data_IF_214009048232
#
_entry.id   IF_214009048232
#
_cell.length_a   1.000
_cell.length_b   1.000
_cell.length_c   1.000
_cell.angle_alpha   90.00
_cell.angle_beta   90.00
_cell.angle_gamma   90.00
#
_symmetry.space_group_name_H-M   'P 1'
#
loop_
_entity.id
_entity.type
_entity.pdbx_description
1 polymer ?
#
# COMPACT_ATOMS: atom_id res chain seq x y z
N UNK A 1 20.18 17.14 -1.69
CA UNK A 1 19.64 16.75 -2.40
C UNK A 1 18.31 17.83 -2.32
N UNK A 2 17.83 17.83 -3.33
CA UNK A 2 16.26 18.27 -3.02
C UNK A 2 15.65 17.43 -2.82
N UNK A 3 15.14 18.01 -1.26
CA UNK A 3 13.88 16.97 -0.88
C UNK A 3 12.68 17.46 -1.12
N UNK A 4 11.78 16.65 -1.23
CA UNK A 4 10.67 16.71 -1.82
C UNK A 4 9.53 16.94 -0.54
N UNK A 5 8.51 17.66 -0.63
CA UNK A 5 7.34 17.51 0.62
C UNK A 5 6.41 17.67 0.45
N UNK A 6 5.63 16.82 1.40
CA UNK A 6 4.26 16.68 0.74
C UNK A 6 3.62 17.96 0.19
N UNK A 7 3.28 19.08 0.94
CA UNK A 7 2.80 20.24 0.12
C UNK A 7 3.30 20.47 -1.38
N UNK A 8 4.55 20.57 -1.78
CA UNK A 8 5.14 20.71 -2.59
C UNK A 8 4.50 19.98 -3.67
N UNK A 9 4.25 18.69 -3.42
CA UNK A 9 4.11 17.57 -4.56
C UNK A 9 2.54 17.16 -4.58
N UNK A 10 2.01 17.65 -3.44
CA UNK A 10 0.60 17.13 -3.34
C UNK A 10 -0.51 17.72 -4.81
N UNK A 11 -1.16 17.16 -5.42
CA UNK A 11 -2.16 17.54 -6.37
C UNK A 11 -3.29 16.52 -6.34
N UNK A 12 -4.44 17.18 -7.32
CA UNK A 12 -5.33 16.28 -7.35
C UNK A 12 -5.91 16.29 -8.81
N UNK A 13 -7.07 15.80 -8.88
CA UNK A 13 -7.24 14.94 -10.37
C UNK A 13 -8.75 14.75 -10.35
N UNK A 14 -9.40 15.02 -10.97
CA UNK A 14 -11.02 14.54 -11.44
C UNK A 14 -10.84 13.52 -12.01
N UNK A 15 -11.03 12.31 -11.77
CA UNK A 15 -11.25 11.38 -12.47
C UNK A 15 -13.02 11.00 -12.54
N UNK A 16 -13.43 9.84 -13.14
CA UNK A 16 -14.74 9.39 -13.55
C UNK A 16 -15.64 9.20 -11.91
N UNK A 17 -15.31 8.68 -11.45
CA UNK A 17 -15.79 8.56 -9.82
C UNK A 17 -15.49 9.00 -8.57
N UNK A 18 -14.18 9.35 -9.13
CA UNK A 18 -13.44 10.26 -7.48
C UNK A 18 -12.59 11.30 -7.96
N UNK A 19 -12.82 12.15 -7.25
CA UNK A 19 -11.78 13.43 -6.82
C UNK A 19 -10.53 12.65 -6.24
N UNK A 20 -9.43 12.12 -6.50
CA UNK A 20 -8.11 11.52 -5.95
C UNK A 20 -6.97 12.74 -5.37
N UNK A 21 -6.66 12.42 -4.96
CA UNK A 21 -5.41 12.85 -4.17
C UNK A 21 -3.85 12.12 -4.57
N UNK A 22 -3.03 12.74 -4.92
CA UNK A 22 -1.63 12.04 -4.89
C UNK A 22 -0.65 13.15 -4.93
N UNK A 23 0.18 12.35 -4.49
CA UNK A 23 1.70 13.04 -4.72
C UNK A 23 2.63 12.92 -6.13
N UNK A 24 3.07 14.01 -6.81
CA UNK A 24 3.78 13.71 -8.24
C UNK A 24 5.06 14.33 -8.08
N UNK A 25 6.05 13.53 -8.51
CA UNK A 25 7.20 14.00 -8.79
C UNK A 25 8.59 13.38 -9.48
N UNK A 26 9.76 14.18 -9.70
CA UNK A 26 10.53 13.41 -10.84
C UNK A 26 9.43 13.83 -12.87
N UNK A 27 10.25 13.23 -13.38
CA UNK A 27 10.02 12.75 -14.56
C UNK A 27 10.60 10.93 -15.38
N UNK A 28 10.06 10.81 -16.28
CA UNK A 28 10.22 9.97 -16.67
C UNK A 28 9.42 8.84 -16.65
N UNK A 29 10.08 7.18 -16.72
CA UNK A 29 9.39 6.20 -16.56
C UNK A 29 8.77 6.53 -14.92
N UNK A 30 7.21 5.88 -15.14
CA UNK A 30 6.45 6.32 -13.76
C UNK A 30 6.09 4.47 -13.13
N UNK A 31 6.45 5.12 -11.42
CA UNK A 31 6.33 4.31 -10.64
C UNK A 31 5.10 5.01 -9.97
N UNK A 32 4.11 4.24 -9.86
CA UNK A 32 2.93 4.27 -8.89
C UNK A 32 2.81 3.82 -7.81
N UNK A 33 2.98 3.93 -6.69
CA UNK A 33 2.40 3.64 -5.05
C UNK A 33 1.47 3.79 -4.44
N UNK A 34 0.71 2.29 -4.36
CA UNK A 34 -0.54 1.88 -3.88
C UNK A 34 -0.11 1.98 -2.03
N UNK A 35 -0.52 2.56 -1.02
CA UNK A 35 -0.63 2.02 0.35
C UNK A 35 -1.20 1.58 0.91
N UNK A 36 -1.52 1.14 2.29
CA UNK A 36 -1.92 -0.29 3.20
C UNK A 36 -3.34 0.71 3.42
N UNK A 37 -3.64 -0.21 4.34
CA UNK A 37 -5.27 0.07 4.92
C UNK A 37 -5.01 1.05 6.25
N UNK A 38 -3.85 1.29 6.76
CA UNK A 38 -3.77 1.99 8.24
C UNK A 38 -4.77 3.17 8.39
N UNK A 39 -4.91 2.97 9.33
CA UNK A 39 -5.96 3.89 9.99
C UNK A 39 -4.54 5.70 9.90
N UNK A 40 -5.36 6.44 9.16
CA UNK A 40 -4.74 7.97 9.01
C UNK A 40 -3.52 7.85 7.69
N UNK A 41 -3.51 6.48 6.91
CA UNK A 41 -2.59 6.17 6.16
C UNK A 41 -2.76 7.17 4.91
N UNK A 42 -1.65 7.71 4.27
CA UNK A 42 -1.89 8.14 2.88
C UNK A 42 -0.52 8.10 2.03
N UNK A 43 -0.64 8.16 0.69
CA UNK A 43 1.01 7.77 -0.10
C UNK A 43 1.79 8.25 0.51
N UNK A 44 1.69 9.64 0.72
CA UNK A 44 2.82 9.98 1.58
C UNK A 44 3.34 9.78 2.81
N UNK A 45 2.29 9.02 3.53
CA UNK A 45 2.86 9.09 5.04
C UNK A 45 3.60 7.56 4.74
N UNK A 46 3.03 6.95 3.65
CA UNK A 46 3.73 5.30 3.24
C UNK A 46 5.22 5.56 3.08
N UNK A 47 5.29 6.11 2.06
CA UNK A 47 6.40 6.40 1.29
C UNK A 47 7.53 6.90 0.97
N UNK A 48 6.66 8.56 1.77
CA UNK A 48 7.67 9.90 1.72
C UNK A 48 9.55 9.23 1.88
N UNK A 49 10.22 8.33 2.47
CA UNK A 49 11.32 7.92 2.29
C UNK A 49 12.06 7.08 1.23
N UNK A 50 10.84 6.93 -0.05
CA UNK A 50 11.43 6.68 -1.22
C UNK A 50 11.14 7.50 -2.11
N UNK A 51 10.24 8.54 -2.15
CA UNK A 51 10.25 9.14 -3.44
C UNK A 51 11.63 10.17 -4.27
N UNK A 52 12.49 10.45 -2.84
CA UNK A 52 13.54 11.21 -3.28
C UNK A 52 14.45 9.91 -4.23
N UNK A 53 15.36 9.25 -3.78
CA UNK A 53 15.74 7.56 -4.34
C UNK A 53 15.51 7.72 -5.65
N UNK A 54 14.35 7.50 -5.86
CA UNK A 54 13.77 7.05 -6.84
C UNK A 54 13.57 8.23 -8.29
N UNK A 55 13.23 9.44 -7.58
CA UNK A 55 13.42 10.63 -8.58
C UNK A 55 14.64 11.17 -8.80
N UNK A 56 16.02 10.80 -8.26
CA UNK A 56 16.91 10.93 -8.09
C UNK A 56 17.51 10.21 -9.16
N UNK A 57 16.87 9.10 -9.31
CA UNK A 57 17.35 7.60 -10.41
C UNK A 57 16.68 7.78 -11.49
N UNK A 58 16.16 8.90 -11.79
CA UNK A 58 15.22 8.98 -13.52
C UNK A 58 13.76 8.90 -13.38
N UNK A 59 13.13 8.73 -12.10
CA UNK A 59 11.45 8.20 -12.44
C UNK A 59 10.55 8.96 -11.97
N UNK A 60 9.26 9.47 -12.46
CA UNK A 60 8.06 10.12 -12.20
C UNK A 60 7.72 9.18 -11.51
N UNK A 61 7.72 9.87 -9.76
CA UNK A 61 6.72 8.82 -8.63
C UNK A 61 5.57 9.58 -8.08
N UNK A 62 4.49 8.58 -8.66
CA UNK A 62 3.22 8.90 -7.97
C UNK A 62 2.89 8.44 -6.27
N UNK A 63 2.50 8.90 -5.58
CA UNK A 63 1.91 8.15 -4.57
C UNK A 63 0.04 8.74 -4.18
N UNK A 64 -0.32 7.52 -4.42
CA UNK A 64 -1.75 7.71 -4.42
C UNK A 64 -2.64 7.92 -3.07
N UNK A 65 -3.29 8.33 -2.88
CA UNK A 65 -4.34 8.23 -2.15
C UNK A 65 -5.89 7.37 -2.68
N UNK A 66 -5.48 6.25 -1.88
CA UNK A 66 -6.76 5.39 -2.33
C UNK A 66 -8.10 6.27 -1.89
N UNK A 67 -9.19 5.85 -2.72
CA UNK A 67 -10.61 6.28 -2.19
C UNK A 67 -10.85 5.85 -1.03
N UNK A 68 -11.07 6.83 -0.10
CA UNK A 68 -11.64 7.04 1.43
C UNK A 68 -10.45 6.97 1.94
N UNK A 69 -9.38 7.77 2.15
CA UNK A 69 -8.37 7.42 3.03
C UNK A 69 -7.68 9.22 2.31
N UNK A 70 -7.00 9.61 3.37
CA UNK A 70 -6.26 10.97 2.66
C UNK A 70 -6.81 11.92 2.39
N UNK A 71 -6.83 12.32 1.17
CA UNK A 71 -7.42 13.46 0.88
C UNK A 71 -7.99 13.60 -0.19
N UNK A 72 -8.12 12.03 -0.91
CA UNK A 72 -8.75 11.36 -1.85
C UNK A 72 -10.95 11.59 -1.70
N UNK A 73 -11.74 11.25 -2.44
CA UNK A 73 -12.91 11.21 -2.05
C UNK A 73 -13.55 10.51 -0.56
N UNK A 74 -14.05 11.00 -0.10
CA UNK A 74 -14.90 9.59 0.64
C UNK A 74 -15.62 8.64 0.27
N UNK A 75 -15.70 7.13 0.96
CA UNK A 75 -16.38 6.35 0.17
C UNK A 75 -17.09 5.26 1.19
N UNK A 76 -18.08 4.99 1.05
CA UNK A 76 -18.91 3.70 1.67
C UNK A 76 -19.47 2.67 0.33
N UNK A 77 -18.98 1.69 0.38
CA UNK A 77 -19.10 0.36 -0.44
C UNK A 77 -19.39 -0.98 0.18
N UNK A 78 -20.08 -1.27 -0.18
CA UNK A 78 -20.27 -3.12 -0.27
C UNK A 78 -19.39 -3.83 -1.48
N UNK A 79 -18.56 -3.22 -2.03
CA UNK A 79 -17.77 -4.19 -2.84
C UNK A 79 -16.47 -4.15 -2.80
N UNK A 80 -15.43 -5.35 -3.02
CA UNK A 80 -14.45 -5.23 -2.27
C UNK A 80 -13.77 -4.41 -2.32
N UNK A 81 -12.87 -4.21 -1.35
CA UNK A 81 -11.63 -2.88 -1.88
C UNK A 81 -11.28 -3.13 -2.40
N UNK A 82 -10.30 -4.13 -2.81
CA UNK A 82 -9.11 -4.23 -3.42
C UNK A 82 -9.15 -4.03 -5.40
N UNK A 83 -10.90 -4.40 -5.71
CA UNK A 83 -11.56 -4.24 -6.61
C UNK A 83 -11.89 -2.40 -7.16
N UNK A 84 -12.42 -2.00 -6.05
CA UNK A 84 -12.84 -0.48 -5.86
C UNK A 84 -11.11 0.29 -6.38
N UNK A 85 -9.86 0.27 -5.46
CA UNK A 85 -9.33 0.78 -5.42
C UNK A 85 -8.27 0.29 -6.83
N UNK A 86 -8.77 -0.84 -7.36
CA UNK A 86 -7.98 -1.20 -8.80
C UNK A 86 -8.65 -0.32 -10.20
N UNK A 87 -9.97 0.25 -9.64
CA UNK A 87 -10.42 0.97 -10.55
C UNK A 87 -10.24 2.44 -10.70
N UNK A 88 -9.85 2.75 -9.38
CA UNK A 88 -8.93 4.16 -9.24
C UNK A 88 -7.61 3.78 -9.46
N UNK A 89 -6.76 2.46 -9.58
CA UNK A 89 -5.73 2.89 -10.15
C UNK A 89 -5.71 3.45 -11.65
N UNK A 90 -6.82 2.48 -12.16
CA UNK A 90 -6.88 3.01 -13.65
C UNK A 90 -7.31 4.25 -14.05
N UNK A 91 -8.62 4.42 -13.32
CA UNK A 91 -8.99 6.07 -13.64
C UNK A 91 -7.89 6.72 -13.41
N UNK A 92 -7.19 6.88 -12.03
CA UNK A 92 -6.03 8.17 -11.88
C UNK A 92 -5.19 7.62 -13.26
N UNK A 93 -4.70 6.36 -13.41
CA UNK A 93 -3.27 6.51 -14.95
C UNK A 93 -4.06 7.17 -16.21
N UNK A 94 -5.10 6.89 -16.51
CA UNK A 94 -6.08 7.49 -17.32
C UNK A 94 -5.97 9.16 -17.16
N UNK A 95 -6.36 9.83 -16.18
CA UNK A 95 -6.59 11.10 -16.12
C UNK A 95 -5.31 12.28 -16.18
N UNK A 96 -4.23 11.24 -16.01
CA UNK A 96 -2.86 11.37 -16.21
C UNK A 96 -2.22 11.36 -17.14
N UNK A 97 -3.06 10.32 -18.22
CA UNK A 97 -2.08 10.00 -19.62
C UNK A 97 -1.15 9.26 -19.31
N UNK A 98 -1.07 8.35 -18.42
CA UNK A 98 -0.57 7.30 -18.43
C UNK A 98 -0.44 5.66 -18.69
N UNK A 99 -0.24 5.65 -19.96
CA UNK A 99 -0.01 4.33 -20.18
C UNK A 99 0.31 3.32 -20.04
N UNK A 100 1.38 3.05 -19.32
CA UNK A 100 2.15 2.00 -18.51
C UNK A 100 3.06 3.02 -16.81
N UNK A 101 2.63 1.90 -16.16
CA UNK A 101 3.69 2.42 -14.69
C UNK A 101 4.15 0.80 -14.15
N UNK A 102 5.06 1.11 -13.69
CA UNK A 102 5.58 0.33 -12.36
C UNK A 102 4.69 0.41 -11.06
N UNK A 103 3.91 -0.99 -10.62
CA UNK A 103 3.27 -0.55 -9.74
C UNK A 103 3.78 -0.93 -8.09
N UNK A 104 3.86 0.05 -7.60
CA UNK A 104 4.07 -0.78 -5.64
C UNK A 104 3.20 -0.62 -5.02
N UNK A 105 2.72 -2.22 -4.43
CA UNK A 105 1.59 -1.81 -3.36
C UNK A 105 2.13 -2.54 -2.26
N UNK A 106 1.67 -2.08 -1.03
CA UNK A 106 2.03 -2.66 0.08
C UNK A 106 0.38 -2.72 0.75
N UNK A 107 1.03 -4.05 1.57
CA UNK A 107 -0.63 -4.60 2.27
C UNK A 107 -2.09 -4.32 1.37
N UNK A 108 -3.01 -3.86 1.98
CA UNK A 108 -4.35 -2.87 0.60
C UNK A 108 -3.48 -2.52 -0.58
N UNK A 109 -2.39 -2.07 -0.42
CA UNK A 109 -2.11 -1.59 -1.60
C UNK A 109 -1.53 -2.42 -2.84
N UNK A 110 -1.05 -4.02 -1.77
CA UNK A 110 -0.33 -5.04 -3.04
C UNK A 110 -2.22 -5.25 -3.58
N UNK A 111 -2.99 -6.18 -2.98
CA UNK A 111 -4.39 -6.50 -3.76
C UNK A 111 -5.13 -5.58 -4.42
N UNK A 112 -4.53 -4.23 -3.82
CA UNK A 112 -5.29 -3.59 -5.29
C UNK A 112 -4.46 -3.30 -6.42
N UNK A 113 -3.28 -3.76 -6.52
CA UNK A 113 -2.05 -3.91 -7.48
C UNK A 113 -2.86 -4.88 -8.44
N UNK A 114 -2.73 -6.06 -7.45
CA UNK A 114 -3.40 -7.41 -7.86
C UNK A 114 -4.68 -7.10 -8.87
N UNK A 115 -5.91 -6.33 -7.91
CA UNK A 115 -7.01 -6.30 -8.71
C UNK A 115 -6.85 -5.92 -10.03
N UNK A 116 -5.97 -4.38 -10.00
CA UNK A 116 -5.66 -3.60 -10.98
C UNK A 116 -4.95 -4.28 -12.32
N UNK A 117 -3.83 -5.45 -11.92
CA UNK A 117 -3.03 -6.41 -12.58
C UNK A 117 -3.79 -7.51 -13.24
N UNK A 118 -5.09 -7.86 -12.84
CA UNK A 118 -5.66 -8.85 -13.23
C UNK A 118 -6.42 -8.48 -14.54
N UNK A 119 -6.83 -7.48 -14.53
CA UNK A 119 -7.84 -6.69 -15.73
C UNK A 119 -6.98 -6.05 -17.09
N UNK A 120 -5.58 -5.40 -16.52
CA UNK A 120 -5.13 -4.59 -17.19
C UNK A 120 -3.86 -4.62 -16.88
N UNK A 121 -2.82 -6.31 -17.09
CA UNK A 121 -1.54 -6.50 -16.96
C UNK A 121 -0.42 -5.28 -17.73
N UNK A 122 -0.88 -5.45 -19.45
CA UNK A 122 -0.48 -4.70 -20.52
C UNK A 122 -0.09 -3.23 -19.70
N UNK A 123 -0.86 -2.55 -19.01
CA UNK A 123 -0.33 -1.28 -18.25
C UNK A 123 0.45 -1.45 -16.95
N UNK A 124 0.95 -2.67 -17.11
CA UNK A 124 2.16 -3.02 -15.58
C UNK A 124 3.34 -3.16 -16.49
N UNK A 125 4.29 -2.39 -16.17
CA UNK A 125 6.03 -2.54 -16.51
C UNK A 125 6.20 -3.50 -15.62
N UNK A 126 6.71 -3.34 -14.07
CA UNK A 126 7.01 -4.41 -13.43
C UNK A 126 5.97 -4.19 -11.88
N UNK A 127 5.71 -5.53 -11.24
CA UNK A 127 4.88 -5.28 -9.87
C UNK A 127 5.74 -5.50 -8.61
N UNK A 128 5.52 -5.05 -7.85
CA UNK A 128 6.24 -5.37 -6.76
C UNK A 128 5.17 -4.72 -5.40
N UNK A 129 5.29 -6.34 -4.73
CA UNK A 129 4.17 -6.85 -3.52
C UNK A 129 4.82 -6.89 -2.32
N UNK A 130 4.44 -5.88 -1.34
CA UNK A 130 4.68 -5.75 0.07
C UNK A 130 3.68 -5.73 0.83
N UNK A 131 4.11 -6.97 1.64
CA UNK A 131 3.08 -7.86 3.00
C UNK A 131 1.92 -7.59 1.99
N UNK A 132 1.85 -8.12 1.16
CA UNK A 132 0.46 -8.04 0.23
C UNK A 132 -0.99 -8.87 0.68
N UNK A 133 -2.05 -8.40 0.63
CA UNK A 133 -3.25 -8.85 0.85
C UNK A 133 -3.77 -9.60 -0.51
N UNK A 134 -5.05 -9.93 -0.36
CA UNK A 134 -5.47 -10.25 -1.85
C UNK A 134 -5.21 -11.40 -2.39
N UNK A 135 -4.72 -12.78 -1.48
CA UNK A 135 -4.00 -14.05 -2.09
C UNK A 135 -5.08 -15.17 -0.61
N UNK A 136 -5.75 -14.93 -0.36
CA UNK A 136 -6.49 -16.06 0.23
C UNK A 136 -7.07 -15.56 1.98
N UNK A 137 -7.63 -16.07 2.76
CA UNK A 137 -7.99 -15.87 3.89
C UNK A 137 -7.54 -17.06 5.24
N UNK A 138 -6.68 -18.09 4.91
CA UNK A 138 -6.15 -19.08 5.24
C UNK A 138 -4.44 -18.70 5.84
N UNK A 139 -3.92 -19.10 6.68
CA UNK A 139 -2.72 -19.11 6.81
C UNK A 139 -2.06 -20.66 7.65
N UNK A 140 -0.77 -21.33 6.81
CA UNK A 140 -0.64 -22.43 7.42
C UNK A 140 0.44 -22.26 8.78
N UNK A 141 0.74 -21.45 9.00
CA UNK A 141 1.62 -20.54 10.34
C UNK A 141 1.45 -20.23 11.23
N UNK A 142 0.53 -19.34 11.14
CA UNK A 142 0.18 -18.26 12.05
C UNK A 142 -1.45 -18.15 11.98
N UNK A 143 -2.33 -17.67 13.05
CA UNK A 143 -3.83 -17.97 13.15
C UNK A 143 -4.46 -16.95 12.46
N UNK A 144 -5.25 -16.87 12.06
CA UNK A 144 -5.85 -15.24 11.34
C UNK A 144 -6.82 -14.64 12.38
N UNK A 145 -7.07 -13.65 12.49
CA UNK A 145 -6.60 -12.71 12.33
C UNK A 145 -5.33 -12.37 13.14
N UNK A 146 -4.47 -11.84 12.68
CA UNK A 146 -3.07 -11.61 13.35
C UNK A 146 -3.28 -10.35 13.83
N UNK A 147 -2.35 -9.99 14.94
CA UNK A 147 -2.49 -8.76 16.19
C UNK A 147 -2.70 -7.95 15.51
N UNK A 148 -2.09 -7.49 14.20
CA UNK A 148 -1.86 -6.05 13.84
C UNK A 148 -3.17 -6.15 13.02
N UNK A 149 -4.04 -7.12 12.64
CA UNK A 149 -5.38 -6.50 12.42
C UNK A 149 -6.14 -6.47 13.41
N UNK A 150 -5.88 -6.94 14.51
CA UNK A 150 -6.79 -6.92 15.43
C UNK A 150 -6.98 -5.06 15.99
N UNK A 151 -5.69 -4.64 16.02
CA UNK A 151 -5.01 -3.57 16.82
C UNK A 151 -5.65 -2.66 15.54
N UNK A 152 -5.32 -2.95 14.37
CA UNK A 152 -6.16 -1.73 13.35
C UNK A 152 -7.54 -1.77 13.45
N UNK A 153 -8.28 -2.72 13.78
CA UNK A 153 -9.91 -2.45 14.01
C UNK A 153 -10.20 -1.94 15.42
N UNK A 154 -9.39 -2.09 16.61
CA UNK A 154 -9.37 -1.15 17.61
C UNK A 154 -8.99 0.37 17.59
N UNK A 155 -7.95 0.67 16.47
CA UNK A 155 -7.77 1.63 16.08
C UNK A 155 -8.98 2.33 14.98
N UNK A 156 -9.52 2.03 14.24
CA UNK A 156 -10.78 1.97 13.56
C UNK A 156 -11.76 2.41 14.43
N UNK A 157 -12.03 1.42 15.61
CA UNK A 157 -13.50 1.71 16.73
C UNK A 157 -13.47 2.65 17.64
N UNK A 158 -12.26 2.98 18.21
CA UNK A 158 -11.94 3.30 19.14
C UNK A 158 -10.83 4.22 19.19
N UNK A 159 -10.62 5.77 17.96
CA UNK A 159 -9.61 6.38 17.99
C UNK A 159 -8.80 7.26 19.03
N UNK A 160 -7.61 6.86 19.21
CA UNK A 160 -6.65 7.78 20.03
C UNK A 160 -5.06 7.81 20.06
N UNK A 161 -4.31 8.52 20.69
CA UNK A 161 -3.23 8.41 20.54
C UNK A 161 -2.72 7.08 20.64
N UNK A 162 -3.06 6.79 22.35
CA UNK A 162 -2.79 5.54 22.39
C UNK A 162 -2.58 3.78 21.81
N UNK A 163 -4.39 4.02 21.09
CA UNK A 163 -4.82 3.16 20.04
C UNK A 163 -3.89 2.71 18.91
N UNK A 164 -3.41 3.95 18.45
CA UNK A 164 -2.78 4.45 17.06
C UNK A 164 -1.20 4.15 17.55
N UNK A 165 -0.73 4.29 18.92
CA UNK A 165 0.18 3.90 19.17
C UNK A 165 0.76 2.39 19.29
N UNK A 166 -0.45 2.05 20.04
CA UNK A 166 -0.36 0.63 20.20
C UNK A 166 -0.04 -0.51 18.65
N UNK A 167 -1.09 0.40 17.61
CA UNK A 167 -0.70 -0.25 16.56
C UNK A 167 0.28 -0.17 15.60
N UNK A 168 0.65 0.87 15.69
CA UNK A 168 2.00 1.76 15.19
C UNK A 168 3.25 0.44 15.86
N UNK A 169 3.08 0.28 16.79
CA UNK A 169 4.19 -0.75 17.81
C UNK A 169 4.46 -2.12 16.95
N UNK A 170 3.52 -2.52 16.67
CA UNK A 170 3.21 -3.81 15.80
C UNK A 170 3.37 -3.53 14.30
N UNK A 171 3.71 -2.54 13.54
CA UNK A 171 3.73 -2.26 12.22
C UNK A 171 5.33 -2.76 11.66
N UNK A 172 6.16 -2.37 13.09
CA UNK A 172 7.61 -2.51 12.56
C UNK A 172 8.01 -2.80 13.78
N UNK A 173 9.55 -3.52 13.58
CA UNK A 173 10.20 -4.62 14.23
C UNK A 173 10.96 -3.54 15.62
N UNK A 174 11.06 -3.11 15.24
CA UNK A 174 11.92 -1.47 16.24
C UNK A 174 10.98 -0.54 16.59
N UNK A 175 10.15 -0.47 17.20
CA UNK A 175 9.33 0.59 17.75
C UNK A 175 10.37 2.07 18.14
N UNK A 176 11.44 1.95 18.75
CA UNK A 176 12.11 2.79 19.28
C UNK A 176 12.28 4.14 18.29
N UNK A 177 11.90 3.88 16.78
CA UNK A 177 11.89 4.56 16.03
C UNK A 177 10.67 5.70 15.84
N UNK A 178 9.76 5.18 16.18
CA UNK A 178 8.32 5.72 16.48
C UNK A 178 8.13 6.55 17.26
N UNK A 179 8.71 7.96 17.11
CA UNK A 179 8.67 8.92 18.18
C UNK A 179 7.08 9.25 18.39
N UNK A 180 6.75 10.13 19.85
CA UNK A 180 5.65 10.59 20.14
C UNK A 180 5.27 12.10 18.96
N UNK A 181 6.05 12.65 18.30
CA UNK A 181 5.86 13.34 17.47
C UNK A 181 5.25 12.99 16.39
N UNK A 182 5.50 12.28 16.01
CA UNK A 182 5.51 11.03 14.71
C UNK A 182 4.19 10.48 14.76
N UNK A 183 3.62 10.08 16.06
CA UNK A 183 2.37 9.22 16.46
C UNK A 183 1.47 10.46 16.79
N UNK A 184 1.99 11.46 17.34
CA UNK A 184 0.70 12.92 17.08
C UNK A 184 0.46 13.53 15.97
N UNK A 185 1.16 13.37 14.81
CA UNK A 185 1.58 13.63 13.42
C UNK A 185 0.20 12.75 12.34
N UNK A 186 0.46 11.75 13.01
CA UNK A 186 -0.35 10.35 11.52
C UNK A 186 -1.75 10.62 12.70
N UNK A 187 -1.90 11.00 13.84
CA UNK A 187 -3.10 10.90 14.63
C UNK A 187 -4.03 12.47 14.70
N UNK A 188 -3.07 13.62 13.99
CA UNK A 188 -4.09 14.93 13.99
C UNK A 188 -4.49 14.43 12.29
N UNK A 189 -3.08 13.66 11.14
CA UNK A 189 -3.53 13.34 9.90
C UNK A 189 -5.03 12.79 9.82
N UNK A 190 -4.92 11.50 10.81
CA UNK A 190 -6.36 10.70 10.78
C UNK A 190 -7.13 11.37 11.55
N UNK A 191 -7.31 12.28 12.01
CA UNK A 191 -8.72 13.04 12.46
C UNK A 191 -9.24 13.97 12.03
N UNK A 192 -7.89 14.59 10.80
CA UNK A 192 -8.65 15.91 9.58
C UNK A 192 -9.61 15.19 9.02
N UNK A 193 -9.49 14.18 9.31
CA UNK A 193 -10.44 13.19 8.11
C UNK A 193 -11.32 12.00 8.46
N UNK A 194 -11.50 12.27 10.14
CA UNK A 194 -12.04 11.26 10.79
C UNK A 194 -13.01 10.52 10.57
N UNK A 195 -14.21 11.08 9.37
CA UNK A 195 -15.14 10.76 8.94
C UNK A 195 -14.83 8.79 8.14
N UNK A 196 -13.33 9.04 7.66
CA UNK A 196 -13.00 7.95 6.54
C UNK A 196 -12.64 6.78 7.37
N UNK A 197 -12.84 6.70 9.65
CA UNK A 197 -12.89 5.53 9.78
C UNK A 197 -14.11 5.01 9.86
N UNK A 198 -15.71 6.10 10.13
CA UNK A 198 -16.73 5.68 9.87
C UNK A 198 -17.03 4.53 8.59
N UNK A 199 -16.55 5.63 7.70
CA UNK A 199 -16.85 4.83 6.24
C UNK A 199 -16.45 3.48 5.72
N UNK A 200 -14.98 3.39 6.43
CA UNK A 200 -14.19 2.18 6.19
C UNK A 200 -15.08 0.95 7.03
N UNK A 201 -15.08 1.01 8.26
CA UNK A 201 -15.93 0.08 9.34
C UNK A 201 -17.47 0.07 8.57
N UNK A 202 -18.20 0.91 8.11
CA UNK A 202 -19.37 0.82 7.14
C UNK A 202 -19.26 0.22 6.40
N UNK A 203 -18.27 0.34 5.18
CA UNK A 203 -18.05 -0.37 4.02
C UNK A 203 -17.24 -2.37 4.33
N UNK A 204 -16.67 -2.64 5.30
CA UNK A 204 -16.62 -3.41 6.14
C UNK A 204 -17.92 -4.49 6.14
N UNK A 205 -18.41 -4.07 7.02
CA UNK A 205 -20.02 -4.68 7.40
C UNK A 205 -20.34 -4.88 5.96
N UNK A 206 -21.05 -3.82 5.02
CA UNK A 206 -21.45 -4.36 4.00
C UNK A 206 -20.64 -5.23 3.22
N UNK A 207 -19.84 -5.39 2.56
CA UNK A 207 -18.70 -5.93 2.19
C UNK A 207 -18.88 -7.78 2.92
N UNK A 208 -19.36 -7.78 4.13
CA UNK A 208 -19.10 -9.01 4.83
C UNK A 208 -17.70 -9.25 4.90
N UNK A 209 -16.55 -8.12 5.34
CA UNK A 209 -15.46 -8.25 5.22
C UNK A 209 -14.90 -8.74 3.57
N UNK A 210 -15.31 -8.68 2.83
CA UNK A 210 -15.15 -9.16 1.50
C UNK A 210 -13.73 -7.90 0.87
N UNK A 211 -12.36 -8.53 1.13
CA UNK A 211 -11.60 -6.95 0.44
C UNK A 211 -11.16 -7.61 -0.46
N UNK A 212 -11.54 -8.26 -1.51
CA UNK A 212 -11.01 -8.86 -2.40
C UNK A 212 -9.87 -10.44 -2.20
N UNK A 213 -9.90 -11.70 -3.22
CA UNK A 213 -8.93 -13.01 -3.25
C UNK A 213 -8.90 -13.47 -4.95
N UNK A 214 -7.42 -12.68 -5.37
CA UNK A 214 -6.69 -13.29 -6.63
C UNK A 214 -6.27 -14.39 -6.94
N UNK A 215 -6.25 -15.46 -5.64
CA UNK A 215 -5.55 -16.85 -5.73
C UNK A 215 -5.55 -17.08 -6.55
N UNK A 216 -6.28 -17.11 -7.30
CA UNK A 216 -6.70 -17.88 -9.04
C UNK A 216 -6.56 -17.07 -9.99
N UNK A 217 -6.25 -16.14 -10.05
CA UNK A 217 -5.47 -14.93 -11.26
C UNK A 217 -4.02 -15.45 -11.23
N UNK A 218 -3.32 -15.40 -9.84
CA UNK A 218 -1.75 -15.31 -10.14
C UNK A 218 -1.22 -15.98 -11.09
N UNK A 219 -1.51 -17.21 -11.51
CA UNK A 219 -0.82 -18.20 -12.17
C UNK A 219 -0.79 -17.11 -14.11
N UNK A 220 -1.56 -16.56 -13.95
CA UNK A 220 -2.13 -15.66 -15.27
C UNK A 220 -1.45 -14.54 -15.46
N UNK A 221 -0.53 -14.70 -14.28
CA UNK A 221 0.40 -12.61 -14.09
C UNK A 221 1.63 -12.58 -15.33
N UNK A 222 1.90 -12.13 -16.30
CA UNK A 222 2.88 -12.46 -16.79
C UNK A 222 3.78 -11.70 -16.55
N UNK A 223 3.64 -10.30 -16.06
CA UNK A 223 4.44 -9.58 -15.82
C UNK A 223 5.55 -9.80 -14.87
N UNK A 224 7.03 -9.38 -14.50
CA UNK A 224 7.80 -9.37 -13.41
C UNK A 224 7.59 -8.81 -12.65
N UNK A 225 7.71 -9.95 -11.58
CA UNK A 225 7.19 -9.31 -9.83
C UNK A 225 7.80 -9.53 -8.75
N UNK A 226 8.35 -8.57 -7.99
CA UNK A 226 9.04 -8.78 -6.83
C UNK A 226 8.10 -8.79 -5.41
N UNK A 227 8.64 -9.94 -4.82
CA UNK A 227 7.49 -9.85 -3.59
C UNK A 227 8.39 -9.94 -2.33
N UNK A 228 8.24 -8.79 -1.78
CA UNK A 228 8.75 -8.15 -0.49
C UNK A 228 7.98 -8.10 0.63
N UNK A 229 8.93 -9.07 1.89
CA UNK A 229 8.21 -9.17 2.88
C UNK A 229 9.58 -9.04 4.23
N UNK A 230 8.77 -8.33 5.51
CA UNK A 230 9.43 -8.49 6.69
C UNK A 230 9.09 -9.63 7.38
N UNK A 231 10.45 -10.61 7.84
CA UNK A 231 10.29 -11.55 8.60
C UNK A 231 9.36 -11.54 9.95
N UNK A 232 9.61 -10.56 10.24
CA UNK A 232 8.47 -10.42 11.47
C UNK A 232 7.47 -9.34 11.40
N UNK A 233 6.61 -9.61 10.38
CA UNK A 233 5.44 -9.26 10.33
C UNK A 233 4.16 -9.73 11.03
N UNK A 234 3.52 -8.74 11.51
CA UNK A 234 2.72 -9.08 12.71
C UNK A 234 1.03 -8.51 12.23
N UNK A 235 0.92 -8.17 10.36
CA UNK A 235 0.12 -8.05 9.69
C UNK A 235 -0.66 -9.00 9.03
N UNK A 236 0.02 -9.41 8.07
CA UNK A 236 0.31 -10.65 7.26
C UNK A 236 0.92 -11.69 7.16
N UNK A 237 0.51 -12.56 7.45
CA UNK A 237 1.22 -13.81 7.53
C UNK A 237 2.28 -13.85 6.13
N UNK A 238 3.61 -14.87 6.80
CA UNK A 238 4.92 -14.93 6.04
C UNK A 238 4.53 -16.16 4.69
N UNK A 239 4.00 -16.39 5.34
CA UNK A 239 3.58 -18.16 4.20
C UNK A 239 2.42 -17.68 2.69
N UNK A 240 1.95 -16.26 3.00
CA UNK A 240 1.12 -15.50 1.72
C UNK A 240 2.05 -15.44 0.64
N UNK A 241 3.33 -15.08 1.28
CA UNK A 241 4.51 -15.12 0.41
C UNK A 241 5.23 -15.84 -0.35
N UNK A 242 5.12 -16.81 0.62
CA UNK A 242 5.55 -18.38 -0.27
C UNK A 242 4.42 -18.59 -1.54
N UNK A 243 3.14 -18.54 -1.31
CA UNK A 243 1.84 -18.76 -1.88
C UNK A 243 2.36 -17.68 -2.76
N UNK A 244 2.62 -16.59 -2.99
CA UNK A 244 2.53 -15.62 -4.62
C UNK A 244 3.69 -16.02 -4.76
N UNK A 245 5.31 -16.58 -4.24
CA UNK A 245 5.93 -16.66 -5.14
C UNK A 245 5.91 -18.04 -5.76
N UNK A 246 5.37 -18.65 -5.12
CA UNK A 246 4.73 -20.24 -5.99
C UNK A 246 4.44 -20.07 -7.12
N UNK A 247 3.03 -19.19 -7.42
CA UNK A 247 1.97 -18.84 -8.16
C UNK A 247 2.14 -17.89 -8.94
N UNK A 248 3.16 -16.63 -9.24
CA UNK A 248 3.02 -15.84 -10.06
C UNK A 248 4.49 -16.36 -10.62
N UNK A 249 4.35 -16.86 -11.82
CA UNK A 249 5.20 -17.35 -13.16
C UNK A 249 6.83 -16.90 -13.04
N UNK A 250 6.54 -15.30 -13.09
CA UNK A 250 7.90 -14.33 -13.45
C UNK A 250 8.36 -14.23 -11.82
N UNK A 251 7.92 -14.55 -10.57
CA UNK A 251 8.55 -14.08 -9.40
C UNK A 251 9.62 -14.35 -8.39
N UNK A 252 9.94 -13.50 -7.72
CA UNK A 252 11.40 -13.18 -6.81
C UNK A 252 10.64 -12.93 -5.46
N UNK A 253 11.33 -13.33 -4.40
CA UNK A 253 11.02 -13.37 -3.25
C UNK A 253 12.30 -12.91 -2.58
N UNK A 254 12.00 -11.25 -1.65
CA UNK A 254 13.08 -10.92 -0.72
C UNK A 254 12.17 -10.61 0.24
N UNK A 255 13.32 -11.50 1.62
CA UNK A 255 12.43 -11.02 2.95
C UNK A 255 13.71 -10.33 3.88
N UNK A 256 13.07 -9.63 4.30
CA UNK A 256 13.95 -8.79 5.17
C UNK A 256 14.27 -8.69 6.70
N UNK A 257 15.14 -9.56 7.15
CA UNK A 257 15.38 -9.96 8.77
C UNK A 257 14.88 -8.43 9.56
N UNK A 258 14.77 -8.80 10.73
CA UNK A 258 14.25 -7.61 12.01
C UNK A 258 13.76 -6.15 11.35
N UNK A 259 12.55 -7.13 10.64
CA UNK A 259 11.25 -6.04 9.70
C UNK A 259 9.85 -6.41 9.90
N UNK A 260 9.38 -5.53 10.19
CA UNK A 260 7.24 -5.94 10.49
C UNK A 260 6.59 -5.80 9.24
N UNK A 261 5.92 -5.00 9.20
CA UNK A 261 5.02 -4.86 8.37
C UNK A 261 5.95 -4.03 6.88
N UNK A 262 6.35 -2.82 7.62
CA UNK A 262 7.06 -1.36 6.61
C UNK A 262 8.07 -1.69 5.91
N UNK A 263 8.46 -2.54 5.39
CA UNK A 263 10.10 -2.63 4.44
C UNK A 263 10.51 -1.44 4.44
N UNK A 264 9.65 -0.44 3.39
CA UNK A 264 10.02 0.40 2.63
C UNK A 264 10.28 1.58 3.90
N UNK A 265 9.73 1.19 4.79
CA UNK A 265 10.09 2.71 6.04
C UNK A 265 10.97 2.37 7.27
N UNK A 266 11.25 1.05 7.40
CA UNK A 266 12.20 0.20 8.32
C UNK A 266 13.59 0.12 7.49
N UNK A 267 13.65 -0.49 6.22
CA UNK A 267 15.08 -0.60 5.05
C UNK A 267 14.53 0.16 4.38
N UNK A 268 14.60 1.34 4.66
CA UNK A 268 14.18 2.42 3.21
C UNK A 268 15.96 2.45 2.33
N UNK A 269 16.50 2.29 2.92
CA UNK A 269 17.91 2.64 2.05
C UNK A 269 18.34 0.98 0.37
N UNK A 270 18.25 0.33 1.85
CA UNK A 270 18.25 -1.23 0.77
C UNK A 270 16.53 -1.63 0.17
N UNK A 271 15.78 -1.25 0.50
CA UNK A 271 14.04 -1.27 -0.48
C UNK A 271 14.51 -0.62 -1.54
N UNK A 272 14.87 0.55 -1.02
CA UNK A 272 14.86 1.38 -2.29
C UNK A 272 16.14 0.69 -3.90
N UNK A 273 17.45 0.54 -3.08
CA UNK A 273 18.36 -0.24 -3.84
C UNK A 273 17.54 -1.28 -5.00
N UNK A 274 17.09 -1.95 -3.63
CA UNK A 274 16.84 -3.53 -4.41
C UNK A 274 15.32 -3.26 -5.26
N UNK A 275 14.51 -2.16 -5.48
CA UNK A 275 13.42 -1.83 -6.19
C UNK A 275 14.21 -0.75 -7.27
N UNK A 276 15.04 -0.60 -7.42
CA UNK A 276 15.98 0.26 -8.10
C UNK A 276 16.21 -0.86 -8.98
N UNK A 277 17.28 -1.66 -8.42
CA UNK A 277 18.36 -2.96 -9.54
C UNK A 277 16.54 -3.62 -10.23
N UNK A 278 15.48 -3.87 -9.97
CA UNK A 278 14.78 -4.71 -10.19
C UNK A 278 13.62 -4.49 -11.40
N UNK A 279 13.55 -2.77 -11.32
CA UNK A 279 12.92 -1.95 -12.32
C UNK A 279 13.88 -1.93 -13.14
N UNK A 280 15.36 -1.75 -12.94
CA UNK A 280 16.52 -1.86 -14.51
C UNK A 280 16.66 -3.21 -15.21
N UNK A 281 16.76 -4.16 -14.14
CA UNK A 281 17.15 -5.62 -14.95
C UNK A 281 15.56 -6.19 -14.96
#
# INVERSE_FOLDING_TARGET
MKTHTNEATSKFVQTEEWKLHYNDAGEGEVILMIHGSGAGATGWANFHRNIDPLVAAGYRVILMDCPGWGKSDPIVTGEPRFDVNGRAIKQLMDALDIDKAHLIGNSMGGGSALAFIKDYPERVGKLILMGSGGVGKTSIFTPLPMEGIKLLFDVYKNPSPESLRRMLDVFVYDPSALTEELIQLRYDAMMENGHHLDNFLQSVAQSKFNMGDYTDDLPNIPNKTLIVWGRDDRFVPIDWSLKLLNMIPNSTLHVFSQCGHWAQWEHAEEFNRLVLDFIKH
#
